data_IF_004126048442
#
_entry.id   IF_004126048442
#
_cell.length_a   1.000
_cell.length_b   1.000
_cell.length_c   1.000
_cell.angle_alpha   90.00
_cell.angle_beta   90.00
_cell.angle_gamma   90.00
#
_symmetry.space_group_name_H-M   'P 1'
#
loop_
_entity.id
_entity.type
_entity.pdbx_description
1 polymer ?
#
# COMPACT_ATOMS: atom_id res chain seq x y z
N UNK A 1 8.81 10.90 23.49
CA UNK A 1 7.60 10.91 23.19
C UNK A 1 6.77 11.97 23.98
N UNK A 2 6.31 12.93 23.63
CA UNK A 2 5.67 14.00 23.37
C UNK A 2 4.21 13.55 23.30
N UNK A 3 3.77 13.50 24.38
CA UNK A 3 1.98 13.58 24.54
C UNK A 3 1.62 15.26 25.07
N UNK A 4 1.09 15.60 23.22
CA UNK A 4 0.14 17.26 23.47
C UNK A 4 -0.67 17.05 24.41
N UNK A 5 -0.45 17.43 25.42
CA UNK A 5 -1.76 17.17 26.88
C UNK A 5 -3.55 17.09 26.50
N UNK A 6 -4.03 16.08 26.41
CA UNK A 6 -5.32 16.30 25.89
C UNK A 6 -5.95 16.49 24.45
N UNK A 7 -4.41 15.84 24.12
CA UNK A 7 -4.39 15.30 22.45
C UNK A 7 -4.72 13.71 22.01
N UNK A 8 -5.78 12.97 21.47
CA UNK A 8 -5.79 11.96 20.62
C UNK A 8 -4.28 11.86 19.79
N UNK A 9 -3.31 11.97 19.56
CA UNK A 9 -2.38 12.19 18.61
C UNK A 9 -0.85 12.26 19.87
N UNK A 10 -0.33 10.86 19.20
CA UNK A 10 1.17 10.75 19.73
C UNK A 10 1.80 10.95 18.92
N UNK A 11 2.90 11.78 19.33
CA UNK A 11 4.11 11.92 18.37
C UNK A 11 5.24 10.93 18.42
N UNK A 12 5.60 9.92 17.68
CA UNK A 12 6.71 8.99 17.95
C UNK A 12 7.74 9.51 17.29
N UNK A 13 9.12 9.25 17.19
CA UNK A 13 10.25 10.05 16.44
C UNK A 13 11.78 9.35 16.95
N UNK A 14 12.34 9.55 16.15
CA UNK A 14 13.68 8.58 16.20
C UNK A 14 14.63 10.06 16.15
N UNK A 15 15.86 9.41 16.55
CA UNK A 15 16.94 10.59 16.43
C UNK A 15 17.22 10.78 15.21
N UNK A 16 17.10 9.53 14.37
CA UNK A 16 17.90 9.17 13.25
C UNK A 16 16.49 8.38 12.15
N UNK A 17 17.16 8.76 10.85
CA UNK A 17 16.20 8.08 9.88
C UNK A 17 16.40 6.48 10.07
N UNK A 18 15.52 6.03 10.20
CA UNK A 18 15.14 4.29 10.05
C UNK A 18 14.30 3.77 9.24
N UNK A 19 13.94 4.96 8.26
CA UNK A 19 12.63 4.44 6.82
C UNK A 19 11.75 3.69 7.52
N UNK A 20 10.59 3.96 6.54
CA UNK A 20 9.61 3.83 6.53
C UNK A 20 8.38 2.34 7.33
N UNK A 21 9.23 1.13 7.00
CA UNK A 21 9.02 0.33 7.89
C UNK A 21 9.22 0.14 9.47
N UNK A 22 10.50 0.91 9.53
CA UNK A 22 10.61 1.03 11.25
C UNK A 22 9.34 1.67 12.11
N UNK A 23 9.20 3.00 11.03
CA UNK A 23 8.28 3.46 11.80
C UNK A 23 7.07 3.67 11.20
N UNK A 24 6.60 2.77 10.98
CA UNK A 24 5.10 2.10 11.03
C UNK A 24 5.27 1.07 12.19
N UNK A 25 6.27 0.21 11.83
CA UNK A 25 6.36 -0.87 13.20
C UNK A 25 6.46 -0.20 14.38
N UNK A 26 6.93 1.21 14.96
CA UNK A 26 6.62 1.85 15.83
C UNK A 26 5.39 2.72 16.46
N UNK A 27 4.74 2.66 15.20
CA UNK A 27 3.49 2.95 15.59
C UNK A 27 2.53 1.62 15.79
N UNK A 28 2.89 0.83 15.22
CA UNK A 28 2.14 -0.29 15.46
C UNK A 28 2.19 -1.03 17.10
N UNK A 29 3.43 -0.34 17.16
CA UNK A 29 3.49 -0.79 19.08
C UNK A 29 2.41 -0.08 19.51
N UNK A 30 2.65 0.71 19.62
CA UNK A 30 1.85 2.07 20.46
C UNK A 30 0.36 1.72 20.34
N UNK A 31 -0.14 1.45 19.09
CA UNK A 31 -1.35 1.35 18.55
C UNK A 31 -2.53 0.09 19.29
N UNK A 32 -3.18 0.92 20.27
CA UNK A 32 -3.90 0.24 21.29
C UNK A 32 -5.79 -0.35 20.72
N UNK A 33 -6.11 0.73 19.38
CA UNK A 33 -6.99 0.70 18.71
C UNK A 33 -7.90 -0.84 17.83
N UNK A 34 -9.39 -1.30 18.47
CA UNK A 34 -8.96 -2.71 18.15
C UNK A 34 -9.19 -2.70 16.29
N UNK A 35 -9.12 -1.79 15.40
CA UNK A 35 -8.67 -1.24 13.56
C UNK A 35 -7.48 -0.35 14.36
N UNK A 36 -7.11 -0.82 12.90
CA UNK A 36 -5.84 0.23 12.77
C UNK A 36 -5.62 0.70 11.27
N UNK A 37 -5.98 1.85 11.41
CA UNK A 37 -5.63 2.53 10.12
C UNK A 37 -4.73 3.03 9.66
N UNK A 38 -4.67 3.65 8.31
CA UNK A 38 -3.05 4.09 7.80
C UNK A 38 -3.49 5.24 7.49
N UNK A 39 -2.88 6.00 7.03
CA UNK A 39 -2.45 6.85 6.47
C UNK A 39 -1.03 7.51 6.10
N UNK A 40 -1.20 7.81 4.88
CA UNK A 40 0.44 8.44 4.71
C UNK A 40 0.29 10.23 4.87
N UNK A 41 1.19 10.90 5.03
CA UNK A 41 1.49 12.22 5.27
C UNK A 41 1.47 13.01 4.47
N UNK A 42 1.31 12.97 3.09
CA UNK A 42 0.67 13.51 1.98
C UNK A 42 -0.67 13.51 1.43
N UNK A 43 -1.51 12.81 2.25
CA UNK A 43 -2.51 11.89 1.49
C UNK A 43 -4.15 12.59 2.85
N UNK A 44 -5.04 12.46 2.58
CA UNK A 44 -6.06 12.92 2.82
C UNK A 44 -7.20 11.98 2.71
N UNK A 45 -7.96 11.74 3.88
CA UNK A 45 -8.95 10.66 4.63
C UNK A 45 -10.10 11.60 4.57
N UNK A 46 -11.25 11.04 3.47
CA UNK A 46 -12.41 11.71 3.28
C UNK A 46 -13.02 11.21 4.54
N UNK A 47 -13.97 12.38 4.71
CA UNK A 47 -15.14 11.81 5.96
C UNK A 47 -15.88 10.74 5.75
N UNK A 48 -16.21 9.74 6.78
CA UNK A 48 -17.09 8.91 6.94
C UNK A 48 -16.11 7.80 6.66
N UNK A 49 -15.16 7.78 6.08
CA UNK A 49 -14.10 6.52 5.49
C UNK A 49 -13.81 5.66 6.74
N UNK A 50 -13.61 5.74 8.52
CA UNK A 50 -13.27 5.00 9.23
C UNK A 50 -14.61 4.30 9.87
N UNK A 51 -15.75 5.00 9.82
CA UNK A 51 -17.36 4.88 10.14
C UNK A 51 -17.43 3.74 9.05
N UNK A 52 -17.47 4.03 7.28
CA UNK A 52 -17.66 2.74 6.95
C UNK A 52 -16.53 2.19 6.81
N UNK A 53 -15.34 1.73 6.55
CA UNK A 53 -14.28 0.34 6.37
C UNK A 53 -14.97 -0.44 8.08
N UNK A 54 -15.43 0.30 9.09
CA UNK A 54 -15.46 -0.47 10.52
C UNK A 54 -16.76 -0.68 10.58
N UNK A 55 -17.79 -0.40 10.00
CA UNK A 55 -19.42 -0.85 9.72
C UNK A 55 -19.16 -1.77 8.71
N UNK A 56 -18.13 -2.09 7.69
CA UNK A 56 -18.31 -3.36 6.74
C UNK A 56 -17.32 -4.25 7.25
N UNK A 57 -16.47 -4.14 8.37
CA UNK A 57 -15.26 -5.18 9.13
C UNK A 57 -16.12 -5.87 9.98
N UNK A 58 -17.16 -4.95 10.81
CA UNK A 58 -18.25 -5.41 11.57
C UNK A 58 -19.45 -6.24 10.67
N UNK A 59 -19.92 -6.29 9.64
CA UNK A 59 -20.49 -6.73 9.05
C UNK A 59 -19.67 -8.36 7.99
N UNK A 60 -18.66 -8.05 8.26
CA UNK A 60 -18.02 -9.17 7.30
C UNK A 60 -16.34 -9.57 8.52
N UNK A 61 -16.95 -10.88 9.61
CA UNK A 61 -16.30 -11.16 10.46
C UNK A 61 -15.16 -11.56 9.66
N UNK A 62 -15.26 -12.26 8.52
CA UNK A 62 -13.74 -13.30 7.60
C UNK A 62 -12.90 -12.38 7.46
N UNK A 63 -13.47 -11.35 6.63
CA UNK A 63 -12.85 -9.94 5.98
C UNK A 63 -11.25 -9.70 7.35
N UNK A 64 -10.35 -9.53 7.32
CA UNK A 64 -9.11 -9.23 8.36
C UNK A 64 -8.51 -7.88 8.21
N UNK A 65 -8.81 -7.50 6.69
CA UNK A 65 -8.24 -5.85 6.43
C UNK A 65 -8.85 -5.57 4.97
N UNK A 66 -9.25 -3.73 4.73
CA UNK A 66 -10.09 -3.16 3.85
C UNK A 66 -9.48 -2.29 3.10
N UNK A 67 -9.38 -1.71 2.23
CA UNK A 67 -8.89 -0.68 1.42
C UNK A 67 -9.96 0.36 0.90
N UNK A 68 -10.05 0.94 0.22
CA UNK A 68 -11.15 1.88 -0.52
C UNK A 68 -10.92 2.45 -1.44
N UNK A 69 -11.37 2.89 -2.61
CA UNK A 69 -11.32 3.03 -3.83
C UNK A 69 -10.57 5.03 -3.26
N UNK A 70 -9.61 5.25 -4.21
CA UNK A 70 -9.19 7.07 -4.10
C UNK A 70 -9.65 8.20 -4.96
N UNK A 71 -9.50 9.17 -4.79
CA UNK A 71 -9.11 10.25 -6.09
C UNK A 71 -7.77 10.55 -6.11
N UNK A 72 -7.53 10.86 -6.76
CA UNK A 72 -5.86 11.15 -7.57
C UNK A 72 -6.09 12.81 -7.33
N UNK A 73 -5.42 13.07 -6.63
CA UNK A 73 -4.97 14.78 -6.42
C UNK A 73 -3.73 15.53 -6.78
N UNK A 74 -3.51 16.36 -6.40
CA UNK A 74 -2.40 17.94 -6.52
C UNK A 74 -2.67 18.97 -6.26
N UNK A 75 -1.75 19.81 -5.75
CA UNK A 75 -2.17 21.02 -5.55
C UNK A 75 -2.36 21.85 -6.69
N UNK A 76 -1.77 21.63 -7.86
CA UNK A 76 -1.83 22.25 -9.13
C UNK A 76 -3.24 22.07 -9.99
N UNK A 77 -3.28 20.67 -9.83
CA UNK A 77 -5.02 20.39 -10.60
C UNK A 77 -6.08 19.92 -9.88
N UNK A 78 -5.97 20.03 -8.48
CA UNK A 78 -7.25 19.68 -7.44
C UNK A 78 -6.93 18.08 -7.76
N UNK A 79 -8.67 17.59 -7.65
CA UNK A 79 -8.87 16.04 -8.01
C UNK A 79 -9.26 15.93 -9.71
N UNK A 80 -7.97 15.08 -10.33
CA UNK A 80 -8.43 15.12 -11.65
C UNK A 80 -8.29 13.45 -11.77
N UNK A 81 -8.58 12.86 -11.25
CA UNK A 81 -8.50 11.04 -11.40
C UNK A 81 -9.00 10.30 -10.23
N UNK A 82 -9.20 9.38 -10.74
CA UNK A 82 -9.72 8.41 -9.65
C UNK A 82 -9.39 6.66 -9.30
N UNK A 83 -8.83 6.17 -8.47
CA UNK A 83 -8.26 5.32 -8.46
C UNK A 83 -9.03 3.65 -7.97
N UNK A 84 -9.89 3.30 -8.55
CA UNK A 84 -10.49 1.76 -7.99
C UNK A 84 -9.93 0.77 -8.03
N UNK A 85 -9.46 -0.33 -6.93
CA UNK A 85 -8.99 -1.52 -7.13
C UNK A 85 -9.68 -2.52 -7.31
N UNK A 86 -9.63 -3.78 -7.57
CA UNK A 86 -10.27 -5.02 -7.65
C UNK A 86 -11.03 -5.06 -6.41
N UNK A 87 -12.61 -5.35 -6.18
CA UNK A 87 -13.43 -5.29 -4.76
C UNK A 87 -12.31 -6.87 -4.26
N UNK A 88 -13.02 -7.86 -5.04
CA UNK A 88 -12.33 -8.85 -4.36
C UNK A 88 -11.07 -9.58 -4.46
N UNK A 89 -10.20 -9.56 -3.83
CA UNK A 89 -8.99 -10.34 -3.68
C UNK A 89 -8.63 -11.58 -3.32
N UNK A 90 -7.38 -12.30 -4.86
CA UNK A 90 -6.93 -13.17 -5.07
C UNK A 90 -5.75 -13.44 -5.05
N UNK A 91 -4.75 -14.69 -4.82
CA UNK A 91 -3.25 -14.32 -5.12
C UNK A 91 -3.05 -13.82 -6.48
N UNK A 92 -4.01 -13.53 -8.05
CA UNK A 92 -3.56 -13.44 -8.81
C UNK A 92 -3.61 -11.99 -9.19
N UNK A 93 -4.91 -11.17 -8.20
CA UNK A 93 -4.35 -9.62 -8.37
C UNK A 93 -3.07 -9.13 -8.12
N UNK A 94 -2.10 -9.73 -7.60
CA UNK A 94 -1.16 -9.31 -7.40
C UNK A 94 -0.03 -9.01 -8.56
N UNK A 95 -0.48 -9.87 -9.48
CA UNK A 95 0.74 -10.13 -10.45
C UNK A 95 1.20 -9.15 -11.42
N UNK A 96 -0.39 -7.90 -11.41
CA UNK A 96 0.03 -7.08 -12.50
C UNK A 96 0.73 -5.66 -11.13
N UNK A 97 0.47 -5.40 -10.44
CA UNK A 97 0.66 -4.28 -9.44
C UNK A 97 -0.07 -4.62 -7.90
N UNK A 98 0.46 -3.77 -6.79
CA UNK A 98 -0.19 -4.16 -5.22
C UNK A 98 -1.67 -3.83 -6.01
N UNK A 99 -3.07 -4.89 -5.13
CA UNK A 99 -4.14 -5.07 -5.36
C UNK A 99 -4.79 -4.04 -4.60
N UNK A 100 -3.80 -2.95 -3.78
CA UNK A 100 -4.07 -2.21 -2.74
C UNK A 100 -3.58 -0.40 -2.74
N UNK A 101 -3.92 -0.16 -2.33
CA UNK A 101 -3.61 1.80 -2.00
C UNK A 101 -3.35 1.59 -0.68
N UNK A 102 -2.20 1.77 -0.08
CA UNK A 102 -1.49 1.45 1.14
C UNK A 102 -1.90 2.50 2.12
N UNK A 103 -2.16 4.14 1.79
CA UNK A 103 -2.82 4.71 2.87
C UNK A 103 -4.17 4.60 2.94
N UNK A 104 -4.91 3.89 2.15
CA UNK A 104 -6.38 3.74 2.43
C UNK A 104 -6.89 2.53 3.58
N UNK A 105 -5.75 1.55 3.84
CA UNK A 105 -5.86 0.48 4.12
C UNK A 105 -6.31 0.41 5.73
N UNK A 106 -7.38 0.23 6.18
CA UNK A 106 -7.75 -0.45 7.77
C UNK A 106 -7.50 -2.13 8.28
N UNK A 107 -7.28 -2.35 9.26
CA UNK A 107 -6.27 -3.78 9.79
C UNK A 107 -7.91 -3.92 10.82
N UNK A 108 -7.70 -5.30 10.98
CA UNK A 108 -7.61 -5.86 12.31
C UNK A 108 -6.95 -6.03 13.04
N UNK A 109 -6.93 -5.13 14.74
CA UNK A 109 -5.13 -5.21 15.21
C UNK A 109 -4.37 -6.77 15.04
N UNK A 110 -5.26 -7.88 15.21
CA UNK A 110 -4.75 -9.21 15.14
C UNK A 110 -3.98 -9.32 13.89
N UNK A 111 -3.86 -9.20 13.21
CA UNK A 111 -3.17 -8.80 11.47
C UNK A 111 -1.45 -8.37 12.35
N UNK A 112 -1.47 -7.75 13.11
CA UNK A 112 -0.05 -7.15 13.24
C UNK A 112 -0.19 -7.68 15.02
N UNK A 113 -0.84 -8.78 15.69
CA UNK A 113 -0.25 -9.49 16.59
C UNK A 113 1.14 -10.80 15.58
N UNK A 114 1.17 -11.22 14.61
CA UNK A 114 1.48 -12.39 13.96
C UNK A 114 2.69 -11.54 12.39
N UNK A 115 2.01 -10.26 11.96
CA UNK A 115 2.64 -9.91 11.15
C UNK A 115 3.43 -8.26 11.14
N UNK A 116 4.56 -7.74 11.06
CA UNK A 116 5.00 -6.51 10.79
C UNK A 116 5.73 -6.14 9.54
N UNK A 117 5.83 -4.88 9.22
CA UNK A 117 6.35 -4.14 8.38
C UNK A 117 7.89 -4.98 7.81
N UNK A 118 8.43 -5.13 6.80
CA UNK A 118 9.61 -5.91 6.63
C UNK A 118 10.61 -4.29 5.90
N UNK A 119 11.84 -4.03 6.55
CA UNK A 119 12.49 -3.12 5.60
C UNK A 119 13.37 -4.24 5.00
N UNK A 120 12.97 -3.97 3.15
CA UNK A 120 13.29 -4.75 2.26
C UNK A 120 14.24 -3.68 0.99
N UNK A 121 15.32 -4.29 0.99
CA UNK A 121 15.99 -4.11 -0.31
C UNK A 121 16.92 -2.97 0.15
N UNK A 122 17.99 -2.44 -0.81
CA UNK A 122 18.64 -1.11 -0.43
C UNK A 122 18.28 -0.18 -0.39
N UNK A 123 16.81 -0.03 -1.33
CA UNK A 123 16.26 1.34 -0.84
C UNK A 123 15.08 1.50 -0.26
N UNK A 124 14.64 0.51 0.81
CA UNK A 124 13.67 0.49 1.89
C UNK A 124 12.11 0.67 1.73
N UNK A 125 11.71 0.00 0.49
CA UNK A 125 10.77 0.39 0.00
C UNK A 125 10.40 -1.19 -0.69
N UNK A 126 8.67 -0.82 -0.80
CA UNK A 126 7.66 -2.06 -1.18
C UNK A 126 7.92 -3.25 0.13
N UNK A 127 8.09 -2.72 1.30
CA UNK A 127 7.01 -3.44 2.27
C UNK A 127 5.72 -3.46 2.75
N UNK A 128 5.03 -2.62 2.01
CA UNK A 128 3.40 -2.75 1.95
C UNK A 128 3.24 -4.08 0.82
N UNK A 129 3.79 -4.08 -0.15
CA UNK A 129 3.31 -5.07 -1.40
C UNK A 129 4.22 -6.06 -0.64
N UNK A 130 4.86 -6.51 0.01
CA UNK A 130 5.63 -7.69 0.63
C UNK A 130 4.83 -8.15 1.90
N UNK A 131 4.10 -7.15 2.76
CA UNK A 131 3.16 -7.60 3.91
C UNK A 131 1.77 -7.93 3.38
N UNK A 132 1.65 -7.52 2.06
CA UNK A 132 0.40 -7.55 1.89
C UNK A 132 0.41 -9.61 1.13
N UNK A 133 1.49 -9.44 0.33
CA UNK A 133 1.46 -11.36 0.01
C UNK A 133 2.22 -11.85 0.91
N UNK A 134 2.42 -11.54 1.77
CA UNK A 134 2.51 -12.93 2.80
C UNK A 134 1.01 -13.09 3.94
N UNK A 135 0.33 -11.65 4.33
CA UNK A 135 -1.19 -12.05 4.61
C UNK A 135 -1.91 -12.68 3.46
N UNK A 136 -2.14 -12.63 2.79
CA UNK A 136 -2.71 -13.66 1.52
C UNK A 136 -2.24 -14.99 1.29
N UNK A 137 -0.74 -15.01 1.22
CA UNK A 137 -0.23 -16.55 1.02
C UNK A 137 -0.58 -17.44 2.35
N UNK A 138 -0.88 -16.60 3.48
CA UNK A 138 -1.24 -17.81 4.77
C UNK A 138 -2.45 -17.13 5.03
N UNK A 139 -3.30 -17.27 4.35
CA UNK A 139 -4.94 -17.28 4.13
C UNK A 139 -5.78 -16.03 5.14
N UNK A 140 -5.17 -15.30 4.95
CA UNK A 140 -6.04 -13.67 5.45
C UNK A 140 -6.65 -13.20 4.48
N UNK A 141 -7.20 -12.21 4.76
CA UNK A 141 -8.85 -12.26 3.77
C UNK A 141 -8.81 -10.42 3.25
N UNK A 142 -9.06 -10.13 2.41
CA UNK A 142 -9.14 -9.02 2.03
C UNK A 142 -10.27 -8.22 1.14
N UNK A 143 -10.16 -6.84 1.15
CA UNK A 143 -12.07 -6.49 0.32
C UNK A 143 -11.49 -4.63 -0.36
N UNK A 144 -11.71 -4.43 -1.26
CA UNK A 144 -11.77 -3.34 -1.16
C UNK A 144 -13.01 -2.70 -1.53
N UNK A 145 -13.27 -1.38 -0.60
CA UNK A 145 -14.75 -0.47 -0.94
C UNK A 145 -14.08 -0.28 -2.43
N UNK A 146 -15.73 -0.07 -2.98
CA UNK A 146 -15.97 1.09 -4.96
C UNK A 146 -16.00 2.07 -4.09
N UNK A 147 -16.66 2.77 -3.21
CA UNK A 147 -16.37 4.29 -2.53
C UNK A 147 -14.83 4.80 -2.39
N UNK A 148 -15.10 6.22 -3.17
CA UNK A 148 -13.79 6.85 -2.61
C UNK A 148 -13.60 7.44 -1.08
N UNK A 149 -12.87 6.88 -0.39
CA UNK A 149 -13.06 7.63 1.06
C UNK A 149 -11.22 7.99 0.77
N UNK A 150 -11.05 8.56 -0.38
CA UNK A 150 -9.69 8.28 0.44
C UNK A 150 -9.16 9.56 -0.59
N UNK A 151 -8.17 10.92 -0.56
CA UNK A 151 -7.39 11.35 -1.65
C UNK A 151 -5.96 10.96 -1.32
N UNK A 152 -5.12 10.71 -3.00
CA UNK A 152 -4.04 10.23 -2.93
C UNK A 152 -3.45 11.05 -3.66
N UNK A 153 -2.42 11.79 -3.22
CA UNK A 153 -1.41 12.73 -3.56
C UNK A 153 -0.28 12.26 -4.33
N UNK A 154 -1.12 12.90 -5.92
CA UNK A 154 0.16 12.37 -6.89
C UNK A 154 0.41 13.07 -7.80
N UNK A 155 1.28 13.72 -8.01
CA UNK A 155 2.48 14.83 -8.84
C UNK A 155 2.76 13.65 -9.83
N UNK A 156 2.22 13.78 -10.75
CA UNK A 156 3.05 13.39 -12.25
C UNK A 156 4.84 13.74 -12.62
N UNK A 157 5.17 15.42 -12.05
CA UNK A 157 6.44 15.20 -12.51
C UNK A 157 7.45 15.11 -11.41
N UNK A 158 6.69 14.64 -10.56
CA UNK A 158 8.11 14.38 -9.16
C UNK A 158 8.50 13.40 -8.98
N UNK A 159 7.61 11.80 -9.38
CA UNK A 159 8.03 10.44 -8.88
C UNK A 159 8.65 9.72 -10.06
N UNK A 160 10.07 9.71 -10.08
CA UNK A 160 11.07 8.96 -10.76
C UNK A 160 11.26 7.84 -10.47
N UNK A 161 11.23 6.64 -10.92
CA UNK A 161 11.21 5.25 -10.48
C UNK A 161 12.67 4.71 -10.47
N UNK A 162 14.09 4.58 -9.79
CA UNK A 162 14.99 4.33 -10.51
C UNK A 162 15.39 3.04 -10.76
N UNK A 163 16.40 2.56 -11.03
CA UNK A 163 16.92 0.96 -11.65
C UNK A 163 16.88 -0.02 -10.40
N UNK A 164 17.71 0.69 -9.41
CA UNK A 164 17.89 0.33 -8.43
C UNK A 164 16.57 -0.01 -7.80
N UNK A 165 15.59 0.76 -7.20
CA UNK A 165 14.35 0.49 -7.38
C UNK A 165 13.35 -0.60 -7.74
N UNK A 166 13.62 -0.69 -9.16
CA UNK A 166 13.14 -1.65 -9.84
C UNK A 166 13.76 -3.05 -9.48
N UNK A 167 15.22 -2.99 -9.37
CA UNK A 167 15.63 -4.83 -8.93
C UNK A 167 15.19 -5.13 -7.74
N UNK A 168 15.28 -3.93 -6.18
CA UNK A 168 14.43 -4.11 -5.39
C UNK A 168 12.74 -4.69 -5.61
N UNK A 169 12.18 -3.84 -6.66
CA UNK A 169 10.92 -4.43 -6.71
C UNK A 169 10.72 -5.88 -7.35
N UNK A 170 11.83 -6.36 -8.19
CA UNK A 170 11.66 -7.49 -8.76
C UNK A 170 11.99 -8.75 -7.76
N UNK A 171 13.20 -8.65 -7.25
CA UNK A 171 13.37 -9.38 -5.72
C UNK A 171 11.70 -9.56 -4.71
N UNK A 172 11.28 -8.58 -4.61
CA UNK A 172 9.93 -8.81 -3.65
C UNK A 172 8.89 -9.53 -4.55
N UNK A 173 8.82 -9.28 -5.96
CA UNK A 173 7.73 -10.00 -6.46
C UNK A 173 8.27 -11.13 -6.72
N UNK A 174 9.59 -11.96 -7.28
CA UNK A 174 9.80 -12.91 -6.90
C UNK A 174 9.81 -13.64 -5.99
N UNK A 175 9.75 -13.37 -4.60
CA UNK A 175 9.72 -13.88 -2.99
C UNK A 175 8.28 -14.10 -2.53
N UNK A 176 7.26 -13.06 -2.70
CA UNK A 176 5.95 -13.04 -2.82
C UNK A 176 5.17 -14.06 -3.85
N UNK A 177 5.82 -13.96 -5.22
CA UNK A 177 4.79 -14.87 -6.27
C UNK A 177 5.03 -16.37 -5.94
N UNK A 178 6.50 -16.48 -5.02
CA UNK A 178 7.17 -17.92 -4.82
C UNK A 178 6.01 -18.06 -3.92
N UNK A 179 5.67 -17.69 -2.63
CA UNK A 179 5.04 -17.78 -1.42
C UNK A 179 3.42 -17.94 -1.72
N UNK A 180 2.67 -17.10 -2.81
CA UNK A 180 1.76 -17.44 -3.09
C UNK A 180 1.34 -18.48 -4.41
N UNK A 181 2.66 -19.31 -5.01
CA UNK A 181 2.05 -20.53 -5.73
C UNK A 181 1.54 -20.07 -6.52
N UNK A 182 2.37 -19.06 -7.18
CA UNK A 182 2.06 -18.42 -8.57
C UNK A 182 3.01 -18.84 -9.51
N UNK A 183 4.32 -19.67 -9.31
CA UNK A 183 5.55 -19.89 -10.16
C UNK A 183 4.86 -20.91 -10.77
N UNK A 184 5.22 -21.13 -11.90
CA UNK A 184 6.21 -20.33 -12.36
C UNK A 184 5.78 -18.96 -13.63
N UNK A 185 4.29 -18.95 -13.69
CA UNK A 185 3.67 -17.75 -14.71
C UNK A 185 4.17 -16.72 -14.07
N UNK A 186 3.89 -16.14 -12.25
CA UNK A 186 4.77 -14.94 -11.96
C UNK A 186 6.07 -14.84 -12.20
N UNK A 187 6.98 -15.57 -12.90
CA UNK A 187 8.04 -15.28 -13.30
C UNK A 187 7.91 -14.04 -14.04
N UNK A 188 7.32 -14.20 -15.22
CA UNK A 188 7.08 -12.96 -16.61
C UNK A 188 7.06 -11.92 -15.91
N UNK A 189 5.67 -11.78 -14.96
CA UNK A 189 5.15 -10.74 -13.94
C UNK A 189 6.56 -10.13 -12.97
N UNK A 190 7.24 -10.90 -12.53
CA UNK A 190 8.42 -10.18 -11.71
C UNK A 190 8.94 -9.54 -12.64
N UNK A 191 9.51 -9.91 -13.54
CA UNK A 191 10.49 -9.18 -14.94
C UNK A 191 10.13 -7.85 -15.64
N UNK A 192 9.07 -7.46 -15.09
CA UNK A 192 7.97 -6.31 -15.74
C UNK A 192 8.93 -5.21 -15.00
N UNK A 193 9.55 -4.95 -13.68
CA UNK A 193 9.90 -3.77 -13.69
C UNK A 193 10.67 -3.84 -13.74
N UNK A 194 11.86 -4.50 -14.59
CA UNK A 194 13.17 -4.65 -14.94
C UNK A 194 13.14 -4.07 -16.50
N UNK A 195 12.34 -4.81 -17.13
CA UNK A 195 11.56 -4.51 -18.74
C UNK A 195 11.67 -3.32 -18.94
N UNK A 196 10.27 -2.33 -17.79
CA UNK A 196 10.74 -0.86 -18.03
C UNK A 196 11.33 0.17 -17.55
N UNK A 197 12.56 -0.32 -16.72
CA UNK A 197 13.71 0.45 -16.40
C UNK A 197 14.72 0.67 -17.33
N UNK A 198 14.42 -0.81 -18.44
CA UNK A 198 15.19 -0.33 -19.66
C UNK A 198 14.55 0.51 -21.20
N UNK A 199 13.19 0.83 -20.66
CA UNK A 199 12.72 1.87 -21.67
C UNK A 199 13.19 2.96 -21.40
N UNK A 200 13.61 4.00 -22.77
CA UNK A 200 13.75 5.55 -22.41
C UNK A 200 12.54 6.24 -21.43
N UNK A 201 12.90 6.55 -20.90
CA UNK A 201 12.10 7.73 -19.75
C UNK A 201 10.14 8.03 -20.31
N UNK A 202 10.86 9.04 -21.59
CA UNK A 202 9.62 9.37 -22.44
C UNK A 202 8.84 8.50 -22.87
N UNK A 203 9.57 6.99 -23.37
CA UNK A 203 8.63 5.74 -23.45
C UNK A 203 7.78 5.27 -22.64
N UNK A 204 8.05 5.28 -21.22
CA UNK A 204 7.60 4.58 -20.29
C UNK A 204 6.54 5.41 -19.85
N UNK A 205 6.55 6.76 -19.85
CA UNK A 205 5.72 7.41 -19.54
C UNK A 205 4.22 7.83 -20.68
N UNK A 206 4.35 7.13 -21.76
CA UNK A 206 3.61 7.50 -22.74
C UNK A 206 2.92 6.20 -22.44
N UNK A 207 3.30 5.03 -21.93
CA UNK A 207 2.57 3.88 -21.26
C UNK A 207 1.96 4.17 -20.67
N UNK A 208 2.58 4.46 -19.50
CA UNK A 208 1.64 4.92 -18.10
C UNK A 208 0.47 5.55 -18.70
N UNK A 209 0.58 6.58 -19.28
CA UNK A 209 -0.40 7.61 -19.54
C UNK A 209 -1.30 6.99 -20.54
N UNK A 210 -1.16 6.16 -21.35
CA UNK A 210 -1.93 5.16 -22.46
C UNK A 210 -3.15 4.10 -21.57
N UNK A 211 -2.32 3.88 -20.37
CA UNK A 211 -3.03 2.34 -19.63
C UNK A 211 -3.42 2.80 -17.99
N UNK A 212 -4.04 4.52 -18.09
CA UNK A 212 -4.75 5.26 -17.21
C UNK A 212 -3.69 4.79 -15.79
N UNK A 213 -2.56 4.41 -15.80
CA UNK A 213 -1.91 4.56 -14.46
C UNK A 213 -1.43 5.76 -14.13
N UNK A 214 -1.50 6.70 -14.17
CA UNK A 214 -1.25 7.62 -13.89
C UNK A 214 -1.97 7.61 -12.80
#
# INVERSE_FOLDING_TARGET
NEICRGSRVKLIRFDENKGLAAALNACLDDAKGEYIARQDDDDISLAGRFEKQIAYLSKHSDIDFIGTACELYSDSEGVYGQRVMPADIDKNSFLFNSPFIHGSMMFRRKVFEKYRYRTLGKNRKYEDYDLFMRLIADGYKAANMTEKLYRFFYDTDTRGVSFSMRRDEYKVRMDGFKRLGLMPKGFLYALKPLLLGLLPRKTSMKLKKKTGRV
#
